data_IF_646860915342
#
_entry.id   IF_646860915342
#
_cell.length_a   1.000
_cell.length_b   1.000
_cell.length_c   1.000
_cell.angle_alpha   90.00
_cell.angle_beta   90.00
_cell.angle_gamma   90.00
#
_symmetry.space_group_name_H-M   'P 1'
#
loop_
_entity.id
_entity.type
_entity.pdbx_description
1 polymer ?
#
# COMPACT_ATOMS: atom_id res chain seq x y z
N UNK A 1 50.58 19.18 35.14
CA UNK A 1 51.36 17.47 35.59
C UNK A 1 50.34 16.95 36.22
N UNK A 2 49.80 15.72 35.47
CA UNK A 2 50.74 14.97 34.65
C UNK A 2 50.62 14.52 33.14
N UNK A 3 51.63 14.36 32.38
CA UNK A 3 51.70 13.64 30.77
C UNK A 3 52.00 12.42 30.75
N UNK A 4 51.41 11.67 29.87
CA UNK A 4 52.21 10.62 29.32
C UNK A 4 50.94 9.81 28.28
N UNK A 5 50.92 10.06 27.01
CA UNK A 5 52.26 9.67 26.15
C UNK A 5 52.78 8.05 25.97
N UNK A 6 52.15 7.64 24.93
CA UNK A 6 53.20 6.27 24.28
C UNK A 6 52.67 5.92 23.11
N UNK A 7 53.47 5.58 21.94
CA UNK A 7 52.97 5.52 20.45
C UNK A 7 52.71 3.87 20.47
N UNK A 8 52.39 2.94 19.13
CA UNK A 8 52.56 3.86 17.98
C UNK A 8 53.89 3.00 17.19
N UNK A 9 53.46 1.86 16.55
CA UNK A 9 54.49 0.72 15.81
C UNK A 9 53.64 -0.15 14.80
N UNK A 10 52.89 -0.17 13.44
CA UNK A 10 54.28 -0.10 12.36
C UNK A 10 55.20 -1.67 12.04
N UNK A 11 55.17 -2.00 11.57
CA UNK A 11 54.84 -2.74 9.67
C UNK A 11 54.91 -3.80 9.19
N UNK A 12 54.89 -4.37 8.34
CA UNK A 12 54.99 -4.92 7.22
C UNK A 12 54.88 -6.23 6.47
N UNK A 13 55.29 -6.71 5.31
CA UNK A 13 55.61 -7.94 4.50
C UNK A 13 54.06 -8.49 4.37
N UNK A 14 53.77 -8.64 2.49
CA UNK A 14 53.99 -8.53 1.52
C UNK A 14 54.47 -9.93 0.93
N UNK A 15 53.65 -10.61 -0.02
CA UNK A 15 54.24 -10.90 -1.25
C UNK A 15 53.07 -12.14 -2.28
N UNK A 16 52.82 -11.85 -3.41
CA UNK A 16 52.79 -11.99 -4.47
C UNK A 16 53.34 -13.77 -4.84
N UNK A 17 51.95 -13.97 -5.68
CA UNK A 17 52.19 -14.59 -7.49
C UNK A 17 50.80 -14.58 -7.83
N UNK A 18 51.29 -14.60 -8.88
CA UNK A 18 50.28 -14.79 -10.34
C UNK A 18 49.91 -15.96 -11.17
N UNK A 19 49.19 -16.43 -11.62
CA UNK A 19 49.11 -16.72 -12.96
C UNK A 19 47.50 -16.47 -13.62
N UNK A 20 47.56 -16.44 -14.81
CA UNK A 20 46.56 -16.30 -16.06
C UNK A 20 46.09 -17.42 -16.57
N UNK A 21 45.15 -17.54 -16.83
CA UNK A 21 44.16 -18.48 -17.85
C UNK A 21 43.15 -17.73 -18.45
N UNK A 22 42.84 -16.77 -20.02
CA UNK A 22 41.56 -16.85 -20.37
C UNK A 22 41.08 -18.14 -21.13
N UNK A 23 40.09 -18.00 -21.98
CA UNK A 23 39.58 -17.81 -22.91
C UNK A 23 37.87 -17.45 -23.40
N UNK A 24 37.87 -16.56 -24.58
CA UNK A 24 36.81 -16.09 -25.00
C UNK A 24 36.10 -17.55 -25.49
N UNK A 25 34.97 -17.41 -26.08
CA UNK A 25 33.62 -16.58 -26.47
C UNK A 25 32.16 -17.22 -26.59
N UNK A 26 31.12 -16.40 -27.04
CA UNK A 26 30.46 -16.82 -27.70
C UNK A 26 29.27 -17.48 -27.30
N UNK A 27 28.08 -16.23 -26.65
CA UNK A 27 26.54 -16.67 -26.07
C UNK A 27 25.87 -17.22 -27.19
N UNK A 28 24.71 -17.79 -26.76
CA UNK A 28 23.29 -17.36 -27.30
C UNK A 28 22.02 -16.78 -26.18
N UNK A 29 22.48 -15.49 -25.84
CA UNK A 29 20.77 -14.87 -25.51
C UNK A 29 19.72 -15.60 -24.08
N UNK A 30 20.04 -16.05 -23.42
CA UNK A 30 18.76 -16.55 -22.77
C UNK A 30 18.41 -15.02 -22.37
N UNK A 31 17.30 -14.21 -22.90
CA UNK A 31 16.82 -13.05 -22.17
C UNK A 31 16.40 -13.34 -20.64
N UNK A 32 16.94 -12.81 -19.36
CA UNK A 32 16.85 -12.66 -18.21
C UNK A 32 15.93 -11.55 -18.00
N UNK A 33 14.61 -12.32 -17.60
CA UNK A 33 13.54 -11.64 -16.96
C UNK A 33 14.25 -10.36 -16.04
N UNK A 34 14.27 -9.75 -16.02
CA UNK A 34 14.36 -8.19 -15.15
C UNK A 34 13.49 -8.59 -14.17
N UNK A 35 13.83 -9.64 -13.08
CA UNK A 35 13.08 -9.45 -11.90
C UNK A 35 13.07 -8.11 -11.36
N UNK A 36 11.54 -7.35 -11.85
CA UNK A 36 10.90 -5.98 -11.63
C UNK A 36 11.16 -5.69 -9.93
N UNK A 37 12.69 -4.91 -9.77
CA UNK A 37 12.45 -4.98 -7.97
C UNK A 37 11.26 -4.21 -7.87
N UNK A 38 10.57 -4.51 -6.84
CA UNK A 38 9.33 -3.94 -6.72
C UNK A 38 10.00 -3.79 -5.22
N UNK A 39 10.48 -2.06 -5.04
CA UNK A 39 10.41 -1.54 -3.98
C UNK A 39 9.61 -1.34 -3.31
N UNK A 40 9.67 -2.56 -2.05
CA UNK A 40 8.57 -2.85 -1.16
C UNK A 40 8.56 -1.19 -0.19
N UNK A 41 7.67 -0.40 -0.49
CA UNK A 41 7.14 0.96 0.50
C UNK A 41 7.68 0.80 1.67
N UNK A 42 6.55 0.41 2.29
CA UNK A 42 6.82 -0.07 3.58
C UNK A 42 5.84 -1.64 3.62
N UNK A 43 6.08 -1.87 5.04
CA UNK A 43 6.37 -3.32 5.46
C UNK A 43 4.14 -3.83 5.23
N UNK A 44 3.57 -2.64 5.33
CA UNK A 44 1.97 -2.73 4.90
C UNK A 44 1.75 -2.60 3.94
N UNK A 45 2.53 -1.89 2.55
CA UNK A 45 2.47 -2.19 1.34
C UNK A 45 2.86 -4.26 0.99
N UNK A 46 3.75 -4.30 1.76
CA UNK A 46 4.17 -5.49 1.26
C UNK A 46 2.97 -7.08 1.53
N UNK A 47 2.31 -6.53 2.89
CA UNK A 47 1.25 -7.17 3.39
C UNK A 47 0.08 -7.19 2.46
N UNK A 48 -0.15 -6.15 2.05
CA UNK A 48 -1.28 -5.85 1.00
C UNK A 48 -1.30 -6.65 -0.09
N UNK A 49 0.00 -6.76 -0.82
CA UNK A 49 0.20 -7.26 -2.35
C UNK A 49 0.03 -8.93 -1.61
N UNK A 50 1.02 -9.27 -1.27
CA UNK A 50 0.71 -10.38 -0.45
C UNK A 50 -0.31 -11.33 -0.49
N UNK A 51 -1.27 -10.77 0.68
CA UNK A 51 -2.59 -10.75 0.96
C UNK A 51 -3.74 -10.82 -0.34
N UNK A 52 -3.15 -9.77 -1.18
CA UNK A 52 -4.05 -9.89 -2.87
C UNK A 52 -4.01 -11.16 -3.62
N UNK A 53 -3.03 -12.13 -3.31
CA UNK A 53 -3.05 -13.28 -4.24
C UNK A 53 -3.17 -14.17 -3.21
N UNK A 54 -3.71 -14.57 -1.97
CA UNK A 54 -4.25 -15.40 -0.83
C UNK A 54 -5.32 -15.18 -1.05
N UNK A 55 -6.11 -14.12 -0.93
CA UNK A 55 -7.57 -13.42 -0.96
C UNK A 55 -7.95 -13.13 0.55
N UNK A 56 -7.21 -12.84 1.31
CA UNK A 56 -7.49 -12.50 2.86
C UNK A 56 -7.06 -11.66 3.12
N UNK A 57 -7.05 -10.31 3.32
CA UNK A 57 -6.26 -8.99 4.62
C UNK A 57 -6.24 -9.42 6.27
N UNK A 58 -6.99 -10.28 6.40
CA UNK A 58 -6.89 -10.20 8.05
C UNK A 58 -5.60 -10.48 8.90
N UNK A 59 -4.25 -10.37 7.99
CA UNK A 59 -3.07 -10.59 8.15
C UNK A 59 -2.68 -8.97 8.41
N UNK A 60 -3.40 -8.26 7.62
CA UNK A 60 -3.20 -7.13 7.88
C UNK A 60 -3.53 -6.13 8.92
N UNK A 61 -4.90 -6.44 9.11
CA UNK A 61 -5.82 -6.32 10.34
C UNK A 61 -4.90 -6.53 11.41
N UNK A 62 -4.27 -7.49 11.74
CA UNK A 62 -3.62 -8.25 12.54
C UNK A 62 -2.63 -7.30 12.99
N UNK A 63 -1.78 -6.90 11.78
CA UNK A 63 -0.43 -6.30 11.35
C UNK A 63 -0.64 -4.82 12.50
N UNK A 64 -1.48 -3.95 11.24
CA UNK A 64 -1.55 -2.62 12.19
C UNK A 64 -2.22 -2.37 13.74
N UNK A 65 -3.32 -3.61 14.18
CA UNK A 65 -3.54 -3.67 15.39
C UNK A 65 -2.60 -3.73 16.51
N UNK A 66 -0.86 -4.09 15.98
CA UNK A 66 -0.25 -4.37 17.02
C UNK A 66 0.85 -2.78 16.61
N UNK A 67 0.58 -2.12 16.24
CA UNK A 67 1.05 -1.28 16.20
C UNK A 67 0.82 0.23 16.57
N UNK A 68 1.56 1.02 16.89
CA UNK A 68 1.16 2.61 17.98
C UNK A 68 0.85 3.36 16.34
N UNK A 69 -0.22 4.45 16.88
CA UNK A 69 -1.05 5.10 15.91
C UNK A 69 0.11 5.75 15.25
N UNK A 70 1.05 6.76 15.70
CA UNK A 70 2.31 7.33 14.90
C UNK A 70 2.53 5.95 13.81
N UNK A 71 3.05 5.22 14.35
CA UNK A 71 3.54 3.86 13.06
C UNK A 71 2.72 3.70 12.14
N UNK A 72 1.33 3.14 12.38
CA UNK A 72 0.11 2.98 11.53
C UNK A 72 -0.17 4.30 10.24
N UNK A 73 0.09 5.80 10.79
CA UNK A 73 0.41 6.66 10.17
C UNK A 73 1.43 6.59 9.34
N UNK A 74 2.39 6.50 9.57
CA UNK A 74 3.59 6.58 8.36
C UNK A 74 3.17 5.57 7.59
N UNK A 75 2.94 3.89 8.09
CA UNK A 75 2.82 2.94 7.18
C UNK A 75 1.08 3.30 6.06
N UNK A 76 0.30 4.18 6.51
CA UNK A 76 -1.03 4.39 5.52
C UNK A 76 -0.06 5.79 4.62
N UNK A 77 0.81 6.64 4.96
CA UNK A 77 0.70 7.61 4.35
C UNK A 77 2.06 7.40 3.32
N UNK A 78 2.73 6.04 3.39
CA UNK A 78 3.71 5.72 2.06
C UNK A 78 3.00 5.22 1.27
N UNK A 79 1.78 4.56 1.26
CA UNK A 79 1.05 3.93 0.54
C UNK A 79 1.31 4.68 -1.04
N UNK A 80 0.80 5.64 -1.03
CA UNK A 80 1.40 6.99 -2.21
C UNK A 80 1.71 8.32 -1.65
N UNK A 81 2.86 8.81 -2.62
CA UNK A 81 3.25 10.23 -1.95
C UNK A 81 2.61 11.34 -2.90
N UNK A 82 1.47 10.94 -3.56
CA UNK A 82 0.83 12.11 -4.41
C UNK A 82 0.85 11.48 -5.99
N UNK A 83 0.23 12.90 -6.84
CA UNK A 83 0.09 12.80 -7.97
C UNK A 83 0.83 12.40 -9.03
N UNK A 84 2.72 12.62 -8.43
CA UNK A 84 3.64 12.17 -8.91
C UNK A 84 4.18 10.74 -9.00
N UNK A 85 3.63 9.94 -7.97
CA UNK A 85 3.63 8.37 -8.05
C UNK A 85 2.41 7.84 -7.91
N UNK A 86 1.41 7.89 -8.60
CA UNK A 86 -0.10 7.78 -8.88
C UNK A 86 0.09 6.06 -9.48
N UNK A 87 1.29 6.14 -10.44
CA UNK A 87 1.18 4.64 -11.30
C UNK A 87 1.24 3.68 -10.41
N UNK A 88 2.19 3.64 -9.57
CA UNK A 88 2.43 2.32 -8.24
C UNK A 88 1.92 2.90 -7.32
N UNK A 89 1.60 4.08 -6.77
CA UNK A 89 0.55 4.50 -5.18
C UNK A 89 -0.83 3.72 -5.91
N UNK A 90 -1.76 4.22 -6.96
CA UNK A 90 -3.15 3.72 -7.50
C UNK A 90 -3.43 2.29 -7.22
N UNK A 91 -2.16 1.75 -7.36
CA UNK A 91 -2.05 -0.19 -7.31
C UNK A 91 -2.43 -0.20 -5.39
N UNK A 92 -1.41 0.36 -4.81
CA UNK A 92 -1.68 0.21 -3.43
C UNK A 92 -2.69 0.99 -2.77
N UNK A 93 -3.01 2.07 -3.11
CA UNK A 93 -4.66 2.80 -2.54
C UNK A 93 -6.05 1.54 -3.18
N UNK A 94 -6.06 0.55 -4.39
CA UNK A 94 -6.63 -0.40 -4.58
C UNK A 94 -6.66 -1.18 -3.55
N UNK A 95 -5.42 -1.86 -3.61
CA UNK A 95 -5.46 -2.94 -2.46
C UNK A 95 -5.77 -2.61 -0.87
N UNK A 96 -5.92 -1.40 0.18
CA UNK A 96 -5.64 -0.92 1.00
C UNK A 96 -7.58 -0.52 1.21
N UNK A 97 -8.29 -0.18 -0.28
CA UNK A 97 -8.99 -0.27 -0.07
C UNK A 97 -10.16 -1.60 -0.13
N UNK A 98 -9.28 -2.56 -0.79
CA UNK A 98 -10.45 -3.89 -0.81
C UNK A 98 -9.93 -3.78 1.08
N UNK A 99 -9.03 -4.64 1.28
CA UNK A 99 -8.81 -4.37 2.68
C UNK A 99 -9.63 -3.78 4.02
N UNK A 100 -9.97 -2.47 3.49
CA UNK A 100 -10.70 -1.65 4.56
C UNK A 100 -12.20 -2.29 4.30
N UNK A 101 -12.53 -2.84 3.13
CA UNK A 101 -13.73 -3.11 2.61
C UNK A 101 -14.34 -4.65 3.19
N UNK A 102 -12.99 -5.58 3.49
CA UNK A 102 -13.39 -6.70 4.10
C UNK A 102 -12.98 -6.54 6.29
N UNK A 103 -12.29 -5.38 6.18
CA UNK A 103 -12.12 -4.86 7.65
C UNK A 103 -13.53 -4.32 8.20
N UNK A 104 -14.88 -4.09 7.36
CA UNK A 104 -16.03 -3.45 7.85
C UNK A 104 -16.74 -4.69 7.60
N UNK A 105 -16.85 -5.24 6.75
CA UNK A 105 -17.52 -6.59 7.10
C UNK A 105 -17.12 -7.79 8.15
N UNK A 106 -16.03 -8.13 8.55
CA UNK A 106 -15.58 -8.74 9.47
C UNK A 106 -16.28 -8.24 10.95
N UNK A 107 -16.86 -7.23 11.03
CA UNK A 107 -17.51 -6.67 12.27
C UNK A 107 -16.53 -6.78 13.32
N UNK A 108 -15.43 -7.10 13.13
CA UNK A 108 -14.47 -6.70 14.75
C UNK A 108 -14.15 -5.71 14.55
N UNK A 109 -14.02 -5.07 15.61
CA UNK A 109 -12.28 -4.00 15.82
C UNK A 109 -13.06 -2.69 15.35
N UNK A 110 -15.08 -2.31 15.15
CA UNK A 110 -15.29 -1.47 14.34
C UNK A 110 -14.86 -0.03 14.65
N UNK A 111 -14.40 0.20 15.69
CA UNK A 111 -13.07 1.70 16.74
C UNK A 111 -12.26 1.65 15.37
N UNK A 112 -11.00 0.78 15.53
CA UNK A 112 -10.23 0.96 14.89
C UNK A 112 -10.23 0.45 13.36
N UNK A 113 -11.30 -0.12 12.93
CA UNK A 113 -11.07 0.06 11.15
C UNK A 113 -11.67 1.13 11.05
N UNK A 114 -13.03 1.82 11.80
CA UNK A 114 -12.67 3.41 11.28
C UNK A 114 -11.84 4.21 11.82
N UNK A 115 -11.08 4.24 12.76
CA UNK A 115 -10.40 5.10 12.70
C UNK A 115 -8.50 5.05 11.21
N UNK A 116 -8.68 3.63 10.87
CA UNK A 116 -7.53 3.19 10.00
C UNK A 116 -8.10 4.07 8.65
N UNK A 117 -9.71 3.66 8.66
CA UNK A 117 -10.26 4.33 7.26
C UNK A 117 -10.37 6.03 7.25
N UNK A 118 -10.84 6.92 8.62
CA UNK A 118 -10.41 7.75 8.58
C UNK A 118 -8.95 8.02 8.20
N UNK A 119 -8.30 7.95 8.50
CA UNK A 119 -7.13 7.93 8.53
C UNK A 119 -6.29 8.21 6.89
N UNK A 120 -6.80 6.59 6.33
CA UNK A 120 -6.66 6.83 4.79
C UNK A 120 -6.77 7.25 3.83
N UNK A 121 -8.58 8.24 4.24
CA UNK A 121 -8.74 8.78 3.98
C UNK A 121 -8.83 10.35 3.76
N UNK A 122 -7.97 10.46 5.23
CA UNK A 122 -7.99 12.43 5.07
C UNK A 122 -6.43 12.44 4.16
N UNK A 123 -5.32 11.30 4.83
CA UNK A 123 -3.85 11.26 3.82
C UNK A 123 -3.84 11.31 2.02
N UNK A 124 -4.77 10.63 2.03
CA UNK A 124 -5.29 10.52 0.56
C UNK A 124 -6.61 11.22 -0.27
N UNK A 125 -6.66 11.72 0.58
CA UNK A 125 -8.06 12.68 0.09
C UNK A 125 -8.09 13.68 -1.46
N UNK A 126 -7.02 14.10 -1.46
CA UNK A 126 -6.82 15.29 -2.54
C UNK A 126 -6.42 13.76 -3.84
N UNK A 127 -5.71 12.97 -3.70
CA UNK A 127 -5.74 11.72 -5.10
C UNK A 127 -7.32 11.12 -4.74
N UNK A 128 -7.81 11.12 -4.01
CA UNK A 128 -8.95 10.54 -4.44
C UNK A 128 -10.22 11.23 -5.08
N UNK A 129 -10.04 12.61 -4.78
CA UNK A 129 -10.86 13.77 -4.98
C UNK A 129 -10.50 13.15 -6.77
N UNK A 130 -8.85 13.64 -7.29
CA UNK A 130 -8.52 13.89 -8.21
C UNK A 130 -9.29 12.45 -9.06
N UNK A 131 -9.18 11.24 -8.81
CA UNK A 131 -8.96 10.31 -9.69
C UNK A 131 -11.16 10.19 -9.99
N UNK A 132 -11.83 11.05 -8.99
CA UNK A 132 -13.26 11.12 -8.67
C UNK A 132 -13.80 11.63 -9.77
N UNK A 133 -12.88 13.05 -9.98
CA UNK A 133 -13.39 14.15 -10.81
C UNK A 133 -13.01 13.47 -12.27
N UNK A 134 -11.72 13.05 -12.67
CA UNK A 134 -11.42 12.64 -13.72
C UNK A 134 -12.11 11.54 -14.11
N UNK A 135 -12.41 10.57 -13.46
CA UNK A 135 -13.44 9.76 -14.14
C UNK A 135 -14.69 10.08 -14.11
N UNK A 136 -15.47 11.08 -13.63
CA UNK A 136 -16.63 11.51 -14.05
C UNK A 136 -16.76 12.35 -15.51
N UNK A 137 -15.66 13.45 -15.59
CA UNK A 137 -15.86 13.58 -16.58
C UNK A 137 -15.46 13.22 -18.66
N UNK A 138 -14.82 11.76 -17.71
CA UNK A 138 -14.40 11.17 -19.16
C UNK A 138 -15.84 10.12 -19.27
N UNK A 139 -16.70 9.81 -18.14
CA UNK A 139 -17.86 9.07 -18.43
C UNK A 139 -18.94 10.15 -19.53
N UNK A 140 -18.76 11.33 -19.29
CA UNK A 140 -19.23 12.01 -19.90
C UNK A 140 -19.20 12.52 -21.18
N UNK A 141 -17.93 12.38 -21.71
CA UNK A 141 -17.17 12.69 -22.76
C UNK A 141 -17.43 11.09 -23.99
N UNK A 142 -17.01 9.79 -23.17
CA UNK A 142 -17.36 8.39 -23.62
C UNK A 142 -18.35 8.43 -24.48
N UNK A 143 -20.11 9.30 -24.22
CA UNK A 143 -20.86 8.91 -24.83
C UNK A 143 -20.66 9.63 -25.85
N UNK A 144 -19.40 9.76 -26.34
CA UNK A 144 -19.38 10.66 -27.97
C UNK A 144 -18.43 9.90 -29.24
N UNK A 145 -17.97 9.22 -28.37
CA UNK A 145 -16.77 8.45 -29.16
C UNK A 145 -16.36 6.76 -28.52
N UNK A 146 -16.55 5.64 -29.87
CA UNK A 146 -15.97 4.32 -29.32
C UNK A 146 -14.68 4.58 -29.73
N UNK A 147 -14.08 4.46 -28.44
CA UNK A 147 -12.30 4.54 -28.58
C UNK A 147 -11.74 4.13 -27.87
N UNK A 148 -10.77 2.68 -27.87
CA UNK A 148 -9.97 1.38 -27.12
C UNK A 148 -9.56 2.42 -25.65
N UNK A 149 -10.13 1.75 -24.81
CA UNK A 149 -9.81 1.92 -23.27
C UNK A 149 -8.58 1.87 -22.73
N UNK A 150 -8.23 3.05 -22.75
CA UNK A 150 -6.64 2.96 -22.04
C UNK A 150 -6.51 2.35 -20.58
N UNK A 151 -5.57 1.04 -20.48
CA UNK A 151 -5.60 0.60 -19.35
C UNK A 151 -5.32 1.16 -18.12
N UNK A 152 -4.63 2.42 -18.02
CA UNK A 152 -4.86 3.32 -17.03
C UNK A 152 -6.27 3.97 -16.38
N UNK A 153 -7.10 4.12 -17.58
CA UNK A 153 -8.15 4.27 -17.13
C UNK A 153 -9.28 3.30 -16.59
N UNK A 154 -8.94 1.93 -16.92
CA UNK A 154 -9.54 1.01 -16.30
C UNK A 154 -9.45 0.77 -14.67
N UNK A 155 -8.08 1.26 -14.71
CA UNK A 155 -7.44 0.99 -12.89
C UNK A 155 -8.32 1.90 -12.24
N UNK A 156 -8.33 3.43 -12.91
CA UNK A 156 -8.72 4.22 -11.93
C UNK A 156 -10.27 4.17 -11.48
N UNK A 157 -11.00 3.94 -12.89
CA UNK A 157 -12.57 3.17 -12.68
C UNK A 157 -12.41 1.99 -11.57
N UNK A 158 -11.86 1.10 -11.67
CA UNK A 158 -11.92 -0.22 -10.72
C UNK A 158 -11.75 0.75 -9.57
N UNK A 159 -10.24 1.39 -9.12
CA UNK A 159 -10.22 2.24 -7.96
C UNK A 159 -11.45 2.85 -7.14
N UNK A 160 -11.99 3.77 -8.32
CA UNK A 160 -13.20 4.56 -7.87
C UNK A 160 -14.24 3.84 -7.49
N UNK A 161 -14.81 2.26 -8.52
CA UNK A 161 -15.55 1.31 -7.94
C UNK A 161 -15.13 1.09 -6.64
N UNK A 162 -14.43 0.70 -6.13
CA UNK A 162 -14.06 -0.09 -5.08
C UNK A 162 -14.04 1.13 -3.24
N UNK A 163 -14.03 2.26 -4.02
CA UNK A 163 -14.21 3.26 -2.78
C UNK A 163 -15.48 3.29 -2.84
N UNK A 164 -16.34 3.19 -3.85
CA UNK A 164 -17.64 3.38 -3.69
C UNK A 164 -18.67 1.94 -3.27
N UNK A 165 -17.58 0.91 -3.05
CA UNK A 165 -18.04 -0.69 -2.40
C UNK A 165 -17.83 -0.08 -0.83
N UNK A 166 -16.47 0.65 -0.33
CA UNK A 166 -15.92 1.06 0.82
C UNK A 166 -17.49 1.82 1.07
N UNK A 167 -17.63 2.57 0.81
CA UNK A 167 -18.67 3.51 1.14
C UNK A 167 -19.95 3.07 1.45
N UNK A 168 -20.32 1.98 0.61
CA UNK A 168 -21.66 1.25 0.92
C UNK A 168 -21.02 0.33 2.79
N UNK A 169 -20.16 -0.38 2.48
CA UNK A 169 -19.96 -1.17 3.87
C UNK A 169 -19.75 -0.60 4.65
N UNK A 170 -19.67 0.44 4.53
CA UNK A 170 -18.82 1.15 6.14
C UNK A 170 -20.28 1.78 6.51
N UNK A 171 -21.44 2.30 5.72
CA UNK A 171 -22.80 2.64 5.71
C UNK A 171 -23.55 1.41 6.31
N UNK A 172 -23.16 0.76 6.16
CA UNK A 172 -24.06 -0.83 6.38
C UNK A 172 -23.74 -0.98 7.69
N UNK A 173 -22.36 -1.33 7.84
CA UNK A 173 -22.01 -2.05 9.21
C UNK A 173 -22.20 -0.56 10.41
N UNK A 174 -22.06 0.46 9.75
CA UNK A 174 -22.54 1.44 11.03
C UNK A 174 -24.01 1.72 11.31
N UNK A 175 -24.99 1.67 10.41
CA UNK A 175 -26.60 1.32 9.93
C UNK A 175 -26.85 0.41 11.23
N UNK A 176 -25.98 -0.80 11.39
CA UNK A 176 -26.35 -2.10 11.76
C UNK A 176 -26.01 -1.83 13.33
N UNK A 177 -24.59 -1.41 13.55
CA UNK A 177 -24.40 -0.72 14.98
C UNK A 177 -25.26 0.05 15.67
N UNK A 178 -25.96 0.82 15.12
CA UNK A 178 -26.86 2.34 15.28
C UNK A 178 -28.02 1.10 15.85
N UNK A 179 -28.73 0.40 15.02
CA UNK A 179 -29.50 -0.12 15.06
C UNK A 179 -29.35 -1.48 16.63
N UNK A 180 -28.61 -1.66 16.28
CA UNK A 180 -28.32 -2.68 18.24
C UNK A 180 -28.31 -1.85 18.73
N UNK A 181 -27.54 -0.40 19.23
CA UNK A 181 -27.55 0.19 20.43
C UNK A 181 -28.91 0.82 20.66
N UNK A 182 -29.67 1.53 19.82
CA UNK A 182 -31.38 1.83 19.81
C UNK A 182 -32.12 0.56 20.19
N UNK A 183 -31.96 -0.71 19.94
CA UNK A 183 -32.46 -1.86 20.98
C UNK A 183 -32.10 -2.21 21.88
N UNK A 184 -30.73 -2.00 22.34
CA UNK A 184 -30.53 -2.61 23.79
C UNK A 184 -30.44 -0.96 24.65
N UNK A 185 -30.91 -0.07 24.42
CA UNK A 185 -31.23 1.69 24.65
C UNK A 185 -33.13 1.02 25.33
N UNK A 186 -33.30 0.91 24.21
CA UNK A 186 -34.98 0.78 24.57
C UNK A 186 -35.29 -0.68 25.39
N UNK A 187 -34.42 -1.56 25.34
CA UNK A 187 -34.58 -2.60 26.48
C UNK A 187 -34.27 -2.28 28.03
N UNK A 188 -33.31 -1.15 27.96
CA UNK A 188 -32.76 -0.26 29.34
C UNK A 188 -33.64 0.47 30.07
N UNK A 189 -34.94 0.36 29.32
CA UNK A 189 -36.16 1.76 29.74
C UNK A 189 -37.35 1.10 30.28
#
# INVERSE_FOLDING_TARGET
DDADNNAGNTSEEVSDEATQAQTDEVEPTKATKRRKVVHHRSKLADLLQNCSDEGSYSEVTRYLSSMGPSSIDVEISSLCYGAHDLDDGLHLLHLASLWLVEACESNQSFEAVNAYLHRFLHVHSNIIIQIDTDVKEDDEKENLTEDEEDPQKLKLKEFAHTIAQLRQKQKAASNRLQGKMQHTICLLR
#
